data_IF_574660641755
#
_entry.id   IF_574660641755
#
_cell.length_a   1.000
_cell.length_b   1.000
_cell.length_c   1.000
_cell.angle_alpha   90.00
_cell.angle_beta   90.00
_cell.angle_gamma   90.00
#
_symmetry.space_group_name_H-M   'P 1'
#
loop_
_entity.id
_entity.type
_entity.pdbx_description
1 polymer ?
#
# COMPACT_ATOMS: atom_id res chain seq x y z
N UNK A 1 11.61 15.61 1.87
CA UNK A 1 10.20 14.94 2.85
C UNK A 1 9.46 14.24 1.13
N UNK A 2 8.85 15.28 0.11
CA UNK A 2 8.19 15.54 -1.23
C UNK A 2 8.91 14.21 -1.67
N UNK A 3 10.16 14.31 -1.99
CA UNK A 3 10.91 13.22 -2.94
C UNK A 3 10.47 12.25 -2.74
N UNK A 4 10.27 11.59 -1.30
CA UNK A 4 10.59 10.37 -0.63
C UNK A 4 9.02 10.19 -0.45
N UNK A 5 8.20 10.64 -0.47
CA UNK A 5 6.37 10.52 -0.41
C UNK A 5 6.53 10.36 -1.98
N UNK A 6 7.13 10.70 -3.11
CA UNK A 6 7.19 10.74 -4.71
C UNK A 6 7.38 8.63 -4.65
N UNK A 7 8.50 8.65 -3.65
CA UNK A 7 9.14 7.35 -3.96
C UNK A 7 8.09 6.35 -3.27
N UNK A 8 7.41 6.59 -2.76
CA UNK A 8 6.47 5.72 -1.62
C UNK A 8 5.62 5.57 -2.56
N UNK A 9 5.17 6.15 -3.17
CA UNK A 9 3.73 5.90 -4.33
C UNK A 9 4.23 5.27 -5.34
N UNK A 10 5.61 5.60 -5.81
CA UNK A 10 5.90 4.87 -7.03
C UNK A 10 6.38 3.45 -6.42
N UNK A 11 6.89 3.18 -5.41
CA UNK A 11 7.17 2.05 -5.34
C UNK A 11 5.79 0.71 -4.96
N UNK A 12 4.84 1.42 -4.52
CA UNK A 12 3.77 1.02 -4.03
C UNK A 12 2.84 0.68 -5.34
N UNK A 13 2.83 1.50 -6.50
CA UNK A 13 2.36 1.04 -8.07
C UNK A 13 3.37 -0.12 -8.00
N UNK A 14 4.61 0.04 -7.79
CA UNK A 14 5.34 -1.43 -8.87
C UNK A 14 5.01 -2.68 -8.29
N UNK A 15 4.72 -2.62 -6.67
CA UNK A 15 4.22 -3.78 -6.07
C UNK A 15 2.92 -4.33 -6.26
N UNK A 16 1.79 -3.54 -6.56
CA UNK A 16 0.89 -3.93 -7.07
C UNK A 16 0.87 -3.95 -8.41
N UNK A 17 1.76 -3.66 -9.03
CA UNK A 17 1.89 -4.36 -10.47
C UNK A 17 2.58 -5.42 -11.23
N UNK A 18 3.07 -6.29 -9.53
CA UNK A 18 4.24 -7.33 -9.89
C UNK A 18 2.55 -8.54 -10.34
N UNK A 19 3.17 -9.47 -11.04
CA UNK A 19 2.35 -10.45 -11.78
C UNK A 19 1.70 -11.31 -10.64
N UNK A 20 1.87 -11.62 -9.94
CA UNK A 20 1.21 -12.27 -8.75
C UNK A 20 0.49 -11.45 -7.77
N UNK A 21 0.51 -10.03 -7.91
CA UNK A 21 -0.57 -9.38 -7.17
C UNK A 21 -1.60 -8.81 -8.72
N UNK A 22 -1.02 -8.10 -8.90
CA UNK A 22 -1.78 -7.35 -10.26
C UNK A 22 -2.75 -6.70 -10.19
N UNK A 23 -2.85 -6.10 -8.76
CA UNK A 23 -4.26 -5.20 -8.22
C UNK A 23 -4.51 -4.02 -9.55
N UNK A 24 -3.18 -3.21 -9.90
CA UNK A 24 -2.77 -2.34 -10.30
C UNK A 24 -1.77 -2.38 -11.40
N UNK A 25 -1.84 -1.39 -12.70
CA UNK A 25 -0.95 -1.56 -13.89
C UNK A 25 -0.97 -0.15 -13.86
N UNK A 26 0.55 0.47 -14.70
CA UNK A 26 0.38 1.66 -15.57
C UNK A 26 -0.20 1.87 -16.54
N UNK A 27 -0.77 2.31 -17.38
CA UNK A 27 -1.23 2.50 -18.85
C UNK A 27 -0.41 2.50 -19.49
N UNK A 28 -0.38 1.66 -20.56
CA UNK A 28 0.21 1.11 -21.61
C UNK A 28 -0.35 0.68 -23.10
N UNK A 29 0.54 2.31 -23.84
CA UNK A 29 0.16 2.54 -24.93
C UNK A 29 -0.22 2.00 -25.98
N UNK A 30 -0.76 1.90 -26.91
CA UNK A 30 -0.93 0.59 -28.11
C UNK A 30 0.07 0.57 -29.04
N UNK A 31 1.13 1.76 -29.23
CA UNK A 31 2.13 1.56 -29.94
C UNK A 31 3.62 1.56 -28.91
N UNK A 32 3.03 1.60 -27.46
CA UNK A 32 4.27 1.29 -26.47
C UNK A 32 5.14 -0.05 -26.57
N UNK A 33 6.30 0.15 -26.70
CA UNK A 33 6.83 -1.15 -26.73
C UNK A 33 7.61 -1.46 -25.81
N UNK A 34 7.06 -2.89 -24.66
CA UNK A 34 7.98 -2.98 -23.47
C UNK A 34 9.07 -3.38 -23.35
N UNK A 35 9.56 -4.32 -24.66
CA UNK A 35 11.12 -5.19 -24.53
C UNK A 35 11.12 -5.69 -26.30
N UNK A 36 12.23 -5.32 -26.53
CA UNK A 36 12.61 -5.73 -27.50
C UNK A 36 12.48 -7.35 -27.87
N UNK A 37 12.93 -8.25 -26.84
CA UNK A 37 12.38 -9.77 -27.22
C UNK A 37 10.85 -10.24 -27.03
N UNK A 38 10.24 -9.30 -25.84
CA UNK A 38 8.86 -9.94 -25.33
C UNK A 38 8.00 -8.90 -25.20
N UNK A 39 6.96 -8.63 -26.66
CA UNK A 39 5.83 -7.98 -26.73
C UNK A 39 4.87 -7.39 -26.14
N UNK A 40 4.80 -8.62 -24.72
CA UNK A 40 3.78 -8.86 -23.73
C UNK A 40 4.46 -8.06 -22.59
N UNK A 41 5.71 -7.64 -22.78
CA UNK A 41 6.15 -7.10 -21.01
C UNK A 41 5.55 -6.17 -21.42
N UNK A 42 5.26 -5.78 -19.61
CA UNK A 42 4.44 -4.32 -19.43
C UNK A 42 4.92 -3.81 -18.12
N UNK A 43 6.16 -3.48 -18.13
CA UNK A 43 7.01 -2.97 -17.09
C UNK A 43 6.49 -1.68 -16.66
N UNK A 44 6.41 -1.40 -14.99
CA UNK A 44 6.42 0.13 -14.59
C UNK A 44 7.30 1.18 -15.01
N UNK A 45 7.68 1.21 -16.10
CA UNK A 45 9.13 2.06 -16.68
C UNK A 45 8.64 3.74 -15.69
N UNK A 46 7.71 4.36 -15.27
CA UNK A 46 7.60 5.59 -15.12
C UNK A 46 7.96 5.84 -13.89
N UNK A 47 7.00 4.71 -12.98
CA UNK A 47 7.79 4.15 -11.66
C UNK A 47 8.62 3.90 -11.13
N UNK A 48 9.24 3.07 -11.85
CA UNK A 48 10.59 3.08 -11.76
C UNK A 48 11.60 4.34 -12.25
N UNK A 49 11.38 5.02 -13.23
CA UNK A 49 12.13 6.06 -13.19
C UNK A 49 12.03 7.59 -12.12
N UNK A 50 10.38 7.69 -11.56
CA UNK A 50 10.26 7.86 -10.12
C UNK A 50 10.64 7.79 -9.27
N UNK A 51 10.87 6.46 -8.97
CA UNK A 51 11.86 6.00 -7.96
C UNK A 51 13.15 6.35 -8.13
N UNK A 52 14.12 6.59 -9.16
CA UNK A 52 15.30 7.25 -9.93
C UNK A 52 15.20 8.70 -9.36
N UNK A 53 14.80 9.34 -9.58
CA UNK A 53 14.38 10.91 -9.56
C UNK A 53 14.32 11.17 -7.98
N UNK A 54 13.59 10.42 -7.50
CA UNK A 54 13.54 10.86 -5.81
C UNK A 54 14.60 10.49 -5.20
N UNK A 55 15.74 9.52 -5.55
CA UNK A 55 16.84 9.51 -4.95
C UNK A 55 17.30 10.39 -5.06
N UNK A 56 17.44 11.11 -6.42
CA UNK A 56 18.30 12.08 -7.01
C UNK A 56 18.33 13.44 -6.38
N UNK A 57 16.99 13.60 -6.23
CA UNK A 57 16.36 14.85 -5.97
C UNK A 57 17.03 14.70 -4.06
N UNK A 58 16.67 13.80 -3.32
CA UNK A 58 16.75 13.70 -2.17
C UNK A 58 18.68 14.05 -1.89
N UNK A 59 19.43 13.55 -2.56
CA UNK A 59 20.87 13.66 -2.88
C UNK A 59 21.66 15.00 -2.73
N UNK A 60 20.86 16.18 -3.07
CA UNK A 60 20.55 17.21 -2.68
C UNK A 60 20.78 18.06 -0.94
N UNK A 61 19.86 16.88 -0.41
CA UNK A 61 20.14 17.51 1.03
C UNK A 61 21.33 17.19 1.88
N UNK A 62 22.50 16.81 1.17
CA UNK A 62 23.65 16.68 2.45
C UNK A 62 24.52 18.07 1.89
N UNK A 63 24.31 18.47 0.74
CA UNK A 63 25.26 20.08 0.38
C UNK A 63 24.89 20.88 0.83
N UNK A 64 22.99 20.68 1.15
CA UNK A 64 21.99 21.77 1.13
C UNK A 64 22.15 22.05 2.70
N UNK A 65 22.65 20.89 3.32
CA UNK A 65 22.80 21.08 5.14
C UNK A 65 24.44 21.51 5.24
N UNK A 66 25.56 21.13 4.80
CA UNK A 66 26.76 21.82 4.45
C UNK A 66 26.71 23.47 4.87
N UNK A 67 25.65 23.65 3.77
CA UNK A 67 25.83 25.47 3.63
C UNK A 67 25.30 25.79 4.78
N UNK A 68 24.62 25.31 6.20
CA UNK A 68 24.70 25.95 6.92
C UNK A 68 25.67 26.85 7.78
N UNK A 69 27.05 25.92 7.92
CA UNK A 69 28.44 26.21 8.57
C UNK A 69 28.23 27.42 7.46
N UNK A 70 28.94 28.84 8.07
CA UNK A 70 29.42 30.18 7.75
C UNK A 70 31.13 30.24 8.10
N UNK A 71 31.62 30.72 7.22
CA UNK A 71 32.94 31.14 7.46
C UNK A 71 32.61 32.93 7.79
N UNK A 72 33.13 33.65 8.88
CA UNK A 72 33.10 34.70 9.40
C UNK A 72 31.03 35.02 9.51
N UNK A 73 30.50 35.93 8.69
CA UNK A 73 29.28 36.03 8.30
C UNK A 73 28.84 35.65 7.57
N UNK A 74 29.50 35.07 6.36
CA UNK A 74 29.04 34.32 5.32
C UNK A 74 30.12 33.78 4.28
N UNK A 75 29.96 33.05 3.37
CA UNK A 75 30.34 31.91 2.90
C UNK A 75 30.45 31.63 1.47
N UNK A 76 31.06 32.47 0.74
CA UNK A 76 30.61 32.38 -0.85
C UNK A 76 31.02 30.68 -1.50
N UNK A 77 31.44 29.97 -0.87
CA UNK A 77 31.42 28.84 -1.18
C UNK A 77 30.14 28.17 -1.11
N UNK A 78 28.93 28.46 -0.44
CA UNK A 78 27.75 28.21 -0.73
C UNK A 78 27.12 28.81 -1.78
N UNK A 79 27.94 29.67 -2.65
CA UNK A 79 27.13 30.10 -4.31
C UNK A 79 27.62 28.79 -5.09
N UNK A 80 28.46 28.32 -5.42
CA UNK A 80 29.00 26.90 -6.00
C UNK A 80 27.56 25.93 -6.22
N UNK A 81 27.55 25.81 -4.81
CA UNK A 81 27.01 24.87 -3.86
C UNK A 81 24.83 24.87 -4.66
N UNK A 82 24.87 26.38 -4.61
CA UNK A 82 22.87 26.83 -4.34
C UNK A 82 22.71 26.65 -5.84
N UNK A 83 23.87 26.92 -7.01
CA UNK A 83 23.37 27.12 -8.21
C UNK A 83 23.34 26.21 -9.15
N UNK A 84 23.72 24.75 -8.28
CA UNK A 84 23.84 23.46 -8.33
C UNK A 84 22.30 22.94 -7.98
N UNK A 85 22.49 22.41 -7.04
CA UNK A 85 21.19 21.92 -6.08
C UNK A 85 19.60 22.59 -6.23
N UNK A 86 19.90 24.19 -6.26
CA UNK A 86 18.33 24.73 -5.94
C UNK A 86 18.12 24.37 -7.41
N UNK A 87 17.91 24.72 -8.82
CA UNK A 87 17.60 24.59 -10.14
C UNK A 87 17.52 23.28 -10.42
N UNK A 88 18.55 22.72 -10.22
CA UNK A 88 18.74 20.84 -10.19
C UNK A 88 17.49 19.91 -10.07
N UNK A 89 17.32 20.50 -8.70
CA UNK A 89 16.13 20.12 -7.00
C UNK A 89 14.84 20.49 -8.11
N UNK A 90 14.72 21.84 -8.25
CA UNK A 90 13.34 21.89 -8.26
C UNK A 90 12.86 21.84 -9.53
N UNK A 91 13.82 21.59 -10.63
CA UNK A 91 13.54 21.16 -12.15
C UNK A 91 12.67 19.95 -11.67
N UNK A 92 13.81 18.53 -11.30
CA UNK A 92 13.57 17.50 -10.95
C UNK A 92 12.43 17.03 -10.02
N UNK A 93 12.36 17.92 -9.55
CA UNK A 93 11.24 17.43 -8.26
C UNK A 93 9.60 17.90 -9.32
N UNK A 94 9.58 18.88 -10.23
CA UNK A 94 8.36 19.61 -10.98
C UNK A 94 8.31 18.37 -11.88
N UNK A 95 8.99 18.25 -12.66
CA UNK A 95 9.10 16.81 -13.34
C UNK A 95 8.62 15.92 -12.85
N UNK A 96 8.93 15.57 -12.27
CA UNK A 96 8.60 13.90 -11.18
C UNK A 96 7.09 14.04 -10.07
N UNK A 97 6.67 15.40 -10.00
CA UNK A 97 5.28 15.30 -9.20
C UNK A 97 4.20 15.65 -10.70
N UNK A 98 4.51 16.05 -11.90
CA UNK A 98 3.70 16.19 -13.25
C UNK A 98 3.57 14.47 -13.09
N UNK A 99 4.98 14.19 -13.92
CA UNK A 99 4.99 12.38 -13.97
C UNK A 99 4.23 11.73 -13.24
N UNK A 100 4.30 11.56 -11.83
CA UNK A 100 3.49 11.07 -10.70
C UNK A 100 1.68 11.33 -10.92
N UNK A 101 1.52 12.49 -11.10
CA UNK A 101 -0.04 13.73 -11.37
C UNK A 101 -0.68 12.51 -12.90
N UNK A 102 0.52 12.32 -13.66
CA UNK A 102 -0.07 11.52 -14.79
C UNK A 102 -0.44 10.17 -14.96
N UNK A 103 0.23 9.43 -13.98
CA UNK A 103 0.70 8.35 -13.72
C UNK A 103 -0.50 7.27 -13.07
N UNK A 104 -0.87 8.58 -12.08
CA UNK A 104 -1.84 7.95 -10.90
C UNK A 104 -3.56 8.29 -11.69
N UNK A 105 -3.46 9.18 -12.60
CA UNK A 105 -4.70 9.46 -13.69
C UNK A 105 -4.90 8.41 -14.67
N UNK A 106 -3.92 7.92 -15.08
CA UNK A 106 -3.90 6.70 -16.09
C UNK A 106 -3.94 5.34 -15.85
N UNK A 107 -3.52 5.23 -13.95
CA UNK A 107 -3.81 3.80 -13.60
C UNK A 107 -4.98 2.99 -14.23
N UNK A 108 -4.69 1.79 -14.66
CA UNK A 108 -5.11 0.74 -14.90
C UNK A 108 -5.40 0.00 -13.25
N UNK A 109 -6.93 -0.32 -12.66
CA UNK A 109 -7.31 -0.92 -11.73
C UNK A 109 -7.92 -2.24 -11.62
N UNK A 110 -7.82 -3.04 -11.37
CA UNK A 110 -8.34 -4.02 -11.17
C UNK A 110 -9.06 -4.68 -10.26
N UNK A 111 -10.16 -4.22 -9.90
CA UNK A 111 -10.73 -4.48 -8.69
C UNK A 111 -11.87 -6.20 -8.26
N UNK A 112 -11.25 -6.86 -9.67
CA UNK A 112 -11.88 -8.54 -9.01
C UNK A 112 -10.81 -9.10 -9.05
N UNK A 113 -9.52 -8.50 -9.44
CA UNK A 113 -7.73 -8.95 -9.06
C UNK A 113 -7.75 -8.77 -7.23
N UNK A 114 -7.85 -7.64 -7.08
CA UNK A 114 -8.03 -7.28 -5.57
C UNK A 114 -8.90 -8.50 -4.38
N UNK A 115 -10.05 -8.33 -4.72
CA UNK A 115 -11.27 -9.61 -4.34
C UNK A 115 -10.69 -10.97 -4.29
N UNK A 116 -9.93 -11.29 -5.28
CA UNK A 116 -9.11 -12.61 -5.74
C UNK A 116 -8.00 -12.45 -4.85
N UNK A 117 -7.05 -11.63 -4.44
CA UNK A 117 -6.03 -12.04 -3.93
C UNK A 117 -6.61 -12.15 -2.07
N UNK A 118 -7.73 -10.91 -1.65
CA UNK A 118 -8.14 -11.09 -0.63
C UNK A 118 -8.82 -12.15 -0.09
N UNK A 119 -9.22 -13.19 -1.30
CA UNK A 119 -9.63 -14.37 -0.77
C UNK A 119 -8.82 -15.24 -0.41
N UNK A 120 -7.32 -14.99 -0.82
CA UNK A 120 -6.30 -16.36 -0.85
C UNK A 120 -5.94 -16.64 0.67
N UNK A 121 -6.16 -16.09 1.14
CA UNK A 121 -5.90 -16.54 2.61
C UNK A 121 -7.39 -16.99 3.22
N UNK A 122 -8.13 -17.43 2.60
CA UNK A 122 -9.68 -18.29 2.90
C UNK A 122 -10.41 -17.29 4.08
N UNK A 123 -10.11 -16.35 4.13
CA UNK A 123 -10.73 -15.20 5.66
C UNK A 123 -10.22 -15.37 6.43
N UNK A 124 -8.80 -15.67 6.95
CA UNK A 124 -7.61 -15.82 8.00
C UNK A 124 -7.93 -13.62 8.38
N UNK A 125 -8.07 -12.86 7.57
CA UNK A 125 -7.99 -11.48 7.67
C UNK A 125 -9.24 -10.77 8.38
N UNK A 126 -9.87 -11.98 8.79
CA UNK A 126 -11.44 -11.50 9.55
C UNK A 126 -11.20 -12.20 11.06
N UNK A 127 -9.73 -12.54 11.37
CA UNK A 127 -9.48 -13.35 12.63
C UNK A 127 -9.77 -12.90 14.06
N UNK A 128 -9.04 -11.28 13.57
CA UNK A 128 -9.17 -9.87 14.94
C UNK A 128 -10.50 -9.90 14.87
N UNK A 129 -11.37 -9.85 14.29
CA UNK A 129 -12.69 -8.89 14.51
C UNK A 129 -13.45 -10.52 14.89
N UNK A 130 -13.19 -11.59 14.68
CA UNK A 130 -13.60 -12.94 15.33
C UNK A 130 -13.52 -12.80 16.99
N UNK A 131 -11.78 -12.75 17.23
CA UNK A 131 -11.59 -12.99 18.81
C UNK A 131 -11.99 -11.45 19.35
N UNK A 132 -12.34 -10.32 18.85
CA UNK A 132 -12.80 -9.33 19.34
C UNK A 132 -14.46 -10.00 19.94
N UNK A 133 -15.17 -10.52 19.09
CA UNK A 133 -16.80 -10.43 19.46
C UNK A 133 -16.47 -11.65 20.15
N UNK A 134 -15.63 -12.14 20.55
CA UNK A 134 -15.81 -13.53 20.91
C UNK A 134 -15.61 -13.52 22.84
N UNK A 135 -14.69 -12.24 22.88
CA UNK A 135 -14.42 -11.47 23.83
C UNK A 135 -15.21 -10.59 24.72
N UNK A 136 -16.24 -10.04 23.68
CA UNK A 136 -17.59 -9.01 23.86
C UNK A 136 -18.38 -10.29 23.78
N UNK A 137 -18.34 -11.74 23.82
CA UNK A 137 -19.71 -12.81 24.43
C UNK A 137 -19.30 -13.32 25.48
N UNK A 138 -18.34 -12.90 26.12
CA UNK A 138 -17.88 -13.48 27.63
C UNK A 138 -17.04 -14.56 27.48
N UNK A 139 -15.96 -14.66 26.36
CA UNK A 139 -14.82 -15.51 26.11
C UNK A 139 -13.70 -14.43 26.85
N UNK A 140 -12.66 -14.77 28.08
CA UNK A 140 -11.42 -14.24 28.38
C UNK A 140 -10.58 -14.30 27.08
N UNK A 141 -9.74 -13.20 27.20
CA UNK A 141 -8.96 -13.20 26.59
C UNK A 141 -7.98 -14.08 25.42
N UNK A 142 -7.63 -14.90 26.13
CA UNK A 142 -6.53 -16.14 26.75
C UNK A 142 -7.92 -17.49 25.64
N UNK A 143 -8.93 -17.46 26.09
CA UNK A 143 -9.61 -18.55 25.34
C UNK A 143 -9.97 -17.97 23.98
N UNK A 144 -10.59 -16.81 23.88
CA UNK A 144 -10.95 -15.95 22.25
C UNK A 144 -9.89 -16.46 21.73
N UNK A 145 -8.38 -15.99 22.14
CA UNK A 145 -6.76 -16.51 21.33
C UNK A 145 -7.23 -17.85 21.42
N UNK A 146 -7.01 -18.42 21.88
CA UNK A 146 -6.93 -20.07 21.64
C UNK A 146 -7.68 -20.63 20.49
N UNK A 147 -9.00 -20.19 20.86
CA UNK A 147 -10.37 -20.76 19.49
C UNK A 147 -9.86 -20.05 18.16
N UNK A 148 -9.51 -18.84 17.94
CA UNK A 148 -9.40 -17.84 16.93
C UNK A 148 -8.06 -18.53 16.51
N UNK A 149 -6.98 -19.28 17.08
CA UNK A 149 -5.50 -19.31 16.51
C UNK A 149 -6.03 -20.60 15.88
N UNK A 150 -6.50 -21.69 16.69
CA UNK A 150 -6.33 -23.14 16.63
C UNK A 150 -7.55 -23.48 15.07
N UNK A 151 -8.46 -22.83 14.87
CA UNK A 151 -9.16 -22.16 13.66
C UNK A 151 -8.72 -21.69 12.68
N UNK A 152 -8.00 -20.63 12.62
CA UNK A 152 -6.60 -19.84 12.04
C UNK A 152 -5.33 -21.04 11.54
N UNK A 153 -4.97 -21.29 12.51
CA UNK A 153 -3.68 -22.82 11.83
C UNK A 153 -4.48 -23.66 11.01
N UNK A 154 -5.93 -23.97 11.46
CA UNK A 154 -6.10 -25.52 10.69
C UNK A 154 -6.63 -24.83 9.11
N UNK A 155 -7.23 -23.33 8.89
CA UNK A 155 -6.97 -22.97 7.90
C UNK A 155 -5.65 -22.78 6.70
N UNK A 156 -5.00 -22.26 7.62
CA UNK A 156 -3.62 -21.81 7.02
C UNK A 156 -3.26 -22.85 6.62
N UNK A 157 -3.12 -24.95 7.18
CA UNK A 157 -2.65 -26.06 7.05
C UNK A 157 -2.99 -26.23 5.98
N UNK A 158 -4.59 -26.34 5.54
CA UNK A 158 -5.47 -27.68 4.93
C UNK A 158 -5.88 -26.55 3.64
N UNK A 159 -5.56 -24.91 3.48
CA UNK A 159 -6.57 -24.26 2.81
C UNK A 159 -8.16 -24.27 2.80
N UNK A 160 -9.12 -24.36 3.85
CA UNK A 160 -10.31 -24.71 4.25
C UNK A 160 -10.15 -23.00 4.68
N UNK A 161 -11.94 -23.34 4.24
CA UNK A 161 -12.49 -21.75 4.87
C UNK A 161 -12.38 -21.42 6.36
N UNK A 162 -11.98 -20.58 6.87
CA UNK A 162 -11.77 -20.35 8.46
C UNK A 162 -13.63 -19.51 8.34
N UNK A 163 -14.14 -19.29 8.18
CA UNK A 163 -15.52 -19.15 8.48
C UNK A 163 -16.06 -20.56 8.56
N UNK A 164 -15.89 -21.49 7.46
CA UNK A 164 -16.38 -22.49 8.17
C UNK A 164 -15.92 -23.28 9.20
N UNK A 165 -14.63 -23.56 9.40
CA UNK A 165 -13.94 -24.15 10.42
C UNK A 165 -14.40 -23.68 11.77
N UNK A 166 -14.97 -21.79 12.06
CA UNK A 166 -15.58 -21.65 12.77
C UNK A 166 -16.77 -21.58 13.44
N UNK A 167 -17.63 -22.02 12.02
CA UNK A 167 -19.27 -21.67 12.24
C UNK A 167 -19.78 -23.76 12.73
N UNK A 168 -18.19 -24.99 12.65
CA UNK A 168 -18.29 -25.86 12.93
C UNK A 168 -18.21 -26.27 14.31
N UNK A 169 -17.61 -25.09 15.11
CA UNK A 169 -17.11 -25.06 16.62
C UNK A 169 -18.75 -24.97 17.69
N UNK A 170 -18.24 -25.97 18.29
CA UNK A 170 -19.83 -26.26 19.13
C UNK A 170 -19.70 -25.02 20.35
N UNK A 171 -18.75 -24.57 20.68
CA UNK A 171 -17.96 -24.43 21.84
C UNK A 171 -18.07 -22.49 21.42
N UNK A 172 -18.41 -22.16 20.29
CA UNK A 172 -18.09 -20.55 19.53
C UNK A 172 -19.59 -20.49 19.02
N UNK A 173 -20.17 -21.51 18.46
CA UNK A 173 -21.70 -21.04 17.78
C UNK A 173 -23.03 -20.68 19.52
N UNK A 174 -22.68 -21.43 20.47
CA UNK A 174 -22.95 -21.91 21.80
C UNK A 174 -23.24 -20.33 22.62
N UNK A 175 -22.20 -19.03 21.51
CA UNK A 175 -21.96 -17.93 22.27
C UNK A 175 -22.08 -16.81 21.53
N UNK A 176 -21.82 -17.30 20.08
CA UNK A 176 -22.11 -16.50 19.25
C UNK A 176 -22.50 -17.04 17.79
N UNK A 177 -23.96 -16.58 17.59
CA UNK A 177 -24.65 -17.62 16.82
C UNK A 177 -24.11 -16.86 15.23
N UNK A 178 -24.38 -18.62 14.20
CA UNK A 178 -23.63 -17.90 12.76
C UNK A 178 -24.57 -16.64 12.23
N UNK A 179 -25.28 -16.25 12.58
CA UNK A 179 -26.16 -14.73 12.10
C UNK A 179 -25.52 -13.53 12.34
N UNK A 180 -24.91 -14.08 13.90
CA UNK A 180 -24.06 -12.87 14.02
C UNK A 180 -22.52 -13.14 13.52
N UNK A 181 -21.81 -13.79 13.72
CA UNK A 181 -20.76 -14.63 13.08
C UNK A 181 -20.35 -14.13 11.71
N UNK A 182 -21.54 -14.32 10.60
CA UNK A 182 -21.71 -14.13 9.24
C UNK A 182 -21.49 -12.41 9.21
N UNK A 183 -22.55 -11.73 10.17
CA UNK A 183 -21.94 -10.06 9.65
C UNK A 183 -20.23 -9.62 10.18
N UNK A 184 -19.50 -10.77 10.77
CA UNK A 184 -17.96 -10.41 11.18
C UNK A 184 -17.21 -10.80 9.64
N UNK A 185 -17.81 -11.39 8.98
CA UNK A 185 -16.93 -12.03 7.22
C UNK A 185 -17.34 -10.85 6.23
N UNK A 186 -18.07 -9.60 6.60
CA UNK A 186 -18.17 -8.80 6.33
C UNK A 186 -16.81 -7.76 5.75
N UNK A 187 -16.34 -7.36 4.52
CA UNK A 187 -15.19 -6.57 4.45
C UNK A 187 -15.53 -5.21 4.60
N UNK A 188 -16.36 -4.88 3.88
CA UNK A 188 -17.03 -3.20 4.11
C UNK A 188 -16.80 -2.79 5.41
N UNK A 189 -16.76 -3.38 6.33
CA UNK A 189 -16.75 -3.05 8.19
C UNK A 189 -15.12 -1.99 7.89
N UNK A 190 -14.25 -2.84 7.07
CA UNK A 190 -12.73 -1.79 6.64
C UNK A 190 -12.83 -1.25 5.95
N UNK A 191 -13.76 -0.60 5.01
CA UNK A 191 -13.84 0.18 4.32
C UNK A 191 -14.50 1.42 4.41
N UNK A 192 -15.36 1.02 5.63
CA UNK A 192 -16.53 1.98 5.97
C UNK A 192 -16.29 3.39 6.38
N UNK A 193 -14.82 4.07 6.79
CA UNK A 193 -14.38 4.95 7.55
C UNK A 193 -13.48 5.87 6.18
N UNK A 194 -13.58 5.35 4.83
CA UNK A 194 -12.85 5.60 3.93
C UNK A 194 -13.45 7.23 3.32
N UNK A 195 -14.63 7.34 3.07
CA UNK A 195 -15.13 8.26 2.40
C UNK A 195 -15.05 9.47 3.75
N UNK A 196 -14.56 9.43 4.43
CA UNK A 196 -14.59 10.03 6.16
C UNK A 196 -13.28 10.89 5.62
N UNK A 197 -12.25 9.49 5.97
CA UNK A 197 -10.28 10.51 5.29
C UNK A 197 -10.21 11.28 4.56
N UNK A 198 -11.34 10.55 3.31
CA UNK A 198 -10.86 11.36 2.18
C UNK A 198 -11.93 13.03 2.10
N UNK A 199 -13.32 13.07 2.51
CA UNK A 199 -13.24 14.22 3.17
C UNK A 199 -13.03 15.11 3.60
N UNK A 200 -11.97 14.54 4.84
CA UNK A 200 -11.18 15.04 5.51
C UNK A 200 -9.59 16.28 5.04
N UNK A 201 -9.27 15.14 3.86
CA UNK A 201 -8.27 15.31 3.58
C UNK A 201 -8.02 16.10 2.26
N UNK A 202 -8.92 15.94 1.39
CA UNK A 202 -9.30 16.76 0.21
C UNK A 202 -10.30 17.52 -0.26
N UNK A 203 -10.42 18.53 1.01
CA UNK A 203 -11.59 19.37 1.30
C UNK A 203 -11.14 20.27 -0.16
N UNK A 204 -12.00 20.44 -1.17
CA UNK A 204 -11.90 21.54 -1.89
C UNK A 204 -13.06 22.95 -1.86
#
# INVERSE_FOLDING_TARGET
IIASSIERFATEIRHLQRTEVLEVEEFFGKKQKGSSAMPHKKNPILSENLTGLARLIRSSVIPALENVALWHERDISHSAVERNIGPDTTTALDFALVRLSEVIKNLNIYPNRMVKNLKLTNGLFFSQRVLLELTTVGFTREQSYSLVQKHAMNSWNTGSSFYENIVKDPVIIKKLPVNKLKKLFDFSYHTKKINIIFKRNLKK
#
